data_IF_724208672965
#
_entry.id   IF_724208672965
#
_cell.length_a   1.000
_cell.length_b   1.000
_cell.length_c   1.000
_cell.angle_alpha   90.00
_cell.angle_beta   90.00
_cell.angle_gamma   90.00
#
_symmetry.space_group_name_H-M   'P 1'
#
loop_
_entity.id
_entity.type
_entity.pdbx_description
1 polymer ?
#
# COMPACT_ATOMS: atom_id res chain seq x y z
N UNK A 1 7.92 3.77 -9.44
CA UNK A 1 8.34 4.64 -10.19
C UNK A 1 8.97 4.64 -11.33
N UNK A 2 8.89 4.49 -12.58
CA UNK A 2 10.21 3.99 -13.76
C UNK A 2 10.99 5.63 -13.83
N UNK A 3 12.34 5.32 -12.89
CA UNK A 3 13.07 6.29 -12.62
C UNK A 3 13.87 6.85 -13.98
N UNK A 4 13.69 5.93 -14.97
CA UNK A 4 14.59 6.32 -16.33
C UNK A 4 13.76 6.82 -17.33
N UNK A 5 12.40 7.18 -16.67
CA UNK A 5 11.51 7.45 -18.22
C UNK A 5 10.91 9.22 -18.22
N UNK A 6 10.97 10.30 -18.92
CA UNK A 6 11.22 11.06 -19.47
C UNK A 6 9.43 11.76 -19.52
N UNK A 7 9.04 10.67 -20.17
CA UNK A 7 7.18 10.77 -20.47
C UNK A 7 6.43 11.12 -19.05
N UNK A 8 5.59 12.35 -19.47
CA UNK A 8 4.72 12.69 -17.91
C UNK A 8 3.75 11.34 -17.90
N UNK A 9 3.82 11.07 -16.49
CA UNK A 9 3.08 10.41 -15.86
C UNK A 9 1.56 10.83 -14.91
N UNK A 10 0.60 10.37 -14.69
CA UNK A 10 -0.18 10.33 -14.05
C UNK A 10 -0.12 9.27 -12.25
N UNK A 11 -0.05 10.24 -11.21
CA UNK A 11 -0.30 9.59 -9.85
C UNK A 11 -1.10 9.80 -9.27
N UNK A 12 -1.94 8.65 -9.04
CA UNK A 12 -3.34 9.09 -7.95
C UNK A 12 -2.93 8.58 -6.56
N UNK A 13 -2.56 9.15 -5.60
CA UNK A 13 -2.15 8.94 -4.56
C UNK A 13 -3.71 8.60 -3.82
N UNK A 14 -3.91 7.23 -3.10
CA UNK A 14 -4.91 7.12 -1.90
C UNK A 14 -3.96 7.35 -0.82
N UNK A 15 -5.03 7.87 0.09
CA UNK A 15 -4.74 7.79 1.90
C UNK A 15 -5.91 7.78 2.26
N UNK A 16 -5.88 6.96 3.19
CA UNK A 16 -6.70 6.24 4.03
C UNK A 16 -6.92 6.71 5.44
N UNK A 17 -7.41 6.87 6.07
CA UNK A 17 -7.43 7.43 7.33
C UNK A 17 -8.30 5.88 8.72
N UNK A 18 -7.44 5.16 9.19
CA UNK A 18 -7.67 4.06 9.51
C UNK A 18 -7.88 4.41 11.58
N UNK A 19 -8.44 3.53 12.15
CA UNK A 19 -8.42 3.54 13.53
C UNK A 19 -7.55 2.97 14.28
N UNK A 20 -7.23 3.54 15.56
CA UNK A 20 -6.10 2.45 16.55
C UNK A 20 -6.64 1.36 16.55
N UNK A 21 -7.46 1.03 16.82
CA UNK A 21 -8.29 -0.49 17.00
C UNK A 21 -7.75 -1.41 15.85
N UNK A 22 -8.40 -0.87 14.09
CA UNK A 22 -7.84 -1.57 13.23
C UNK A 22 -6.73 -1.92 12.67
N UNK A 23 -5.31 -0.62 13.14
CA UNK A 23 -4.09 -0.77 12.92
C UNK A 23 -3.69 -1.81 14.29
N UNK A 24 -4.20 -1.74 15.17
CA UNK A 24 -3.69 -2.70 16.49
C UNK A 24 -4.54 -4.47 16.11
N UNK A 25 -5.16 -4.44 15.52
CA UNK A 25 -5.73 -5.85 14.98
C UNK A 25 -4.56 -6.17 13.56
N UNK A 26 -4.82 -5.38 12.54
CA UNK A 26 -3.29 -5.90 11.54
C UNK A 26 -2.32 -6.15 12.03
N UNK A 27 -1.93 -5.34 12.53
CA UNK A 27 -0.72 -5.56 13.82
C UNK A 27 -0.37 -6.94 14.07
N UNK A 28 -1.17 -7.26 15.37
CA UNK A 28 -1.30 -8.85 15.93
C UNK A 28 -1.18 -9.65 14.64
N UNK A 29 -2.45 -9.88 13.28
CA UNK A 29 -2.37 -10.18 12.51
C UNK A 29 -0.98 -10.31 11.83
N UNK A 30 -0.11 -9.69 11.60
CA UNK A 30 1.26 -9.75 10.87
C UNK A 30 2.47 -10.22 11.93
N UNK A 31 2.08 -10.01 13.36
CA UNK A 31 3.23 -10.51 13.93
C UNK A 31 2.80 -12.08 14.20
N UNK A 32 1.44 -12.92 13.57
CA UNK A 32 1.24 -14.09 14.01
C UNK A 32 1.99 -14.74 12.34
N UNK A 33 1.41 -14.01 11.26
CA UNK A 33 1.79 -14.49 9.63
C UNK A 33 3.76 -14.40 10.05
N UNK A 34 4.13 -13.66 10.46
CA UNK A 34 5.63 -13.32 10.57
C UNK A 34 6.70 -13.98 11.92
N UNK A 35 5.56 -15.00 12.42
CA UNK A 35 6.08 -15.57 13.37
C UNK A 35 7.25 -16.88 13.02
N UNK A 36 8.28 -16.78 12.76
CA UNK A 36 8.52 -17.94 12.10
C UNK A 36 9.47 -19.49 12.84
N UNK A 37 8.87 -19.27 13.88
CA UNK A 37 8.72 -20.45 15.28
C UNK A 37 9.99 -21.26 15.51
N UNK A 38 10.98 -20.24 16.32
CA UNK A 38 11.98 -19.80 17.03
C UNK A 38 11.48 -20.52 18.53
N UNK A 39 12.52 -21.48 19.43
CA UNK A 39 11.97 -21.89 20.40
C UNK A 39 11.85 -20.71 21.52
N UNK A 40 12.38 -19.46 21.25
CA UNK A 40 12.23 -18.33 21.98
C UNK A 40 11.71 -17.60 21.05
N UNK A 41 10.29 -17.80 20.39
CA UNK A 41 9.33 -16.62 19.06
C UNK A 41 8.17 -16.49 20.84
N UNK A 42 7.78 -15.06 21.02
CA UNK A 42 6.38 -15.27 21.64
C UNK A 42 5.52 -15.70 21.49
N UNK A 43 4.95 -16.53 22.27
CA UNK A 43 3.53 -17.01 21.91
C UNK A 43 2.40 -16.47 21.23
N UNK A 44 2.00 -17.00 20.00
CA UNK A 44 1.09 -16.42 19.42
C UNK A 44 -0.17 -15.69 20.09
N UNK A 45 -0.05 -14.55 20.00
CA UNK A 45 -1.53 -13.95 20.72
C UNK A 45 -2.70 -13.97 19.62
N UNK A 46 -3.79 -13.81 20.51
CA UNK A 46 -5.00 -14.18 19.93
C UNK A 46 -5.62 -13.25 18.84
N UNK A 47 -5.71 -13.22 18.13
CA UNK A 47 -6.25 -12.37 17.01
C UNK A 47 -7.97 -12.40 17.59
N UNK A 48 -8.37 -10.99 18.09
CA UNK A 48 -9.32 -10.72 18.74
C UNK A 48 -9.98 -9.44 18.00
N UNK A 49 -11.00 -9.77 17.19
CA UNK A 49 -11.70 -8.76 15.96
C UNK A 49 -12.81 -8.14 16.82
N UNK A 50 -13.51 -7.68 15.87
CA UNK A 50 -14.77 -7.27 16.71
C UNK A 50 -16.12 -7.29 16.14
N UNK A 51 -16.17 -9.05 15.94
CA UNK A 51 -17.29 -9.68 15.61
C UNK A 51 -17.28 -10.66 17.05
N UNK A 52 -18.66 -10.89 17.13
CA UNK A 52 -18.84 -11.58 18.25
C UNK A 52 -20.10 -12.40 18.01
N UNK A 53 -20.73 -13.45 18.73
CA UNK A 53 -21.55 -14.39 18.56
C UNK A 53 -22.38 -14.09 19.65
N UNK A 54 -23.76 -13.75 19.16
CA UNK A 54 -24.56 -13.29 20.24
C UNK A 54 -25.09 -14.86 21.01
N UNK A 55 -25.06 -15.72 20.64
CA UNK A 55 -25.42 -17.09 21.11
C UNK A 55 -24.92 -17.94 21.48
N UNK A 56 -23.64 -17.50 21.62
CA UNK A 56 -22.47 -17.76 22.11
C UNK A 56 -20.69 -17.46 22.06
N UNK A 57 -21.05 -16.72 23.50
CA UNK A 57 -19.75 -15.73 23.46
C UNK A 57 -17.95 -16.37 23.99
N UNK A 58 -18.21 -17.17 23.69
CA UNK A 58 -16.87 -18.36 23.99
C UNK A 58 -16.37 -18.66 22.50
N UNK A 59 -17.21 -18.12 21.73
CA UNK A 59 -16.90 -18.64 20.08
C UNK A 59 -16.08 -17.61 19.30
N UNK A 60 -15.01 -17.98 19.29
CA UNK A 60 -13.46 -17.32 18.24
C UNK A 60 -14.48 -17.04 17.15
N UNK A 61 -14.11 -15.33 17.08
CA UNK A 61 -15.27 -15.24 15.53
C UNK A 61 -14.02 -14.60 14.70
N UNK A 62 -13.19 -14.58 13.56
CA UNK A 62 -12.24 -14.49 12.89
C UNK A 62 -12.60 -12.99 11.91
N UNK A 63 -11.92 -11.95 11.98
CA UNK A 63 -12.35 -10.53 11.56
C UNK A 63 -12.07 -9.79 12.02
N UNK A 64 -12.33 -8.60 11.14
CA UNK A 64 -12.52 -7.21 11.26
C UNK A 64 -13.43 -6.09 10.58
N UNK A 65 -14.59 -5.64 10.95
CA UNK A 65 -15.61 -4.84 10.08
C UNK A 65 -14.75 -3.14 10.51
N UNK A 66 -14.18 -2.61 9.44
CA UNK A 66 -13.72 -1.16 9.96
C UNK A 66 -14.70 -0.23 8.47
N UNK A 67 -14.91 1.22 9.12
CA UNK A 67 -15.45 2.01 7.92
C UNK A 67 -14.17 2.89 8.16
N UNK A 68 -13.65 3.27 7.03
CA UNK A 68 -12.45 4.20 6.84
C UNK A 68 -13.09 5.52 6.17
N UNK A 69 -12.64 6.49 6.49
CA UNK A 69 -11.96 7.69 5.14
C UNK A 69 -11.37 7.61 3.94
N UNK A 70 -11.64 7.48 2.93
CA UNK A 70 -10.59 7.36 1.74
C UNK A 70 -10.44 8.78 1.15
N UNK A 71 -9.02 9.36 0.62
CA UNK A 71 -9.08 10.43 0.52
C UNK A 71 -7.97 10.20 -0.82
N UNK A 72 -8.67 10.78 -1.64
CA UNK A 72 -7.70 10.52 -3.27
C UNK A 72 -7.35 11.97 -3.32
N UNK A 73 -5.74 12.33 -4.03
CA UNK A 73 -5.22 12.94 -4.47
C UNK A 73 -4.68 12.67 -5.92
N UNK A 74 -4.97 13.19 -7.32
CA UNK A 74 -3.84 13.14 -8.21
C UNK A 74 -3.31 14.39 -8.70
N UNK A 75 -2.03 13.45 -9.52
CA UNK A 75 -0.90 14.69 -9.54
C UNK A 75 -0.75 14.34 -10.83
N UNK A 76 -0.49 14.99 -11.71
CA UNK A 76 0.09 15.18 -13.55
C UNK A 76 1.51 15.27 -13.09
N UNK A 77 2.33 14.79 -13.16
CA UNK A 77 3.58 14.86 -13.53
C UNK A 77 4.24 15.39 -15.10
N UNK A 78 4.48 16.83 -15.60
CA UNK A 78 5.41 17.08 -16.55
C UNK A 78 6.51 17.19 -16.28
N UNK A 79 7.73 15.82 -17.02
CA UNK A 79 9.18 16.10 -16.58
C UNK A 79 9.85 16.68 -18.08
N UNK A 80 9.20 16.90 -19.14
CA UNK A 80 9.49 17.68 -20.10
C UNK A 80 10.37 19.02 -20.35
N UNK A 81 9.99 19.63 -19.20
CA UNK A 81 10.73 20.70 -18.38
C UNK A 81 11.83 20.50 -17.44
N UNK A 82 12.85 19.31 -17.09
CA UNK A 82 13.57 19.04 -16.56
C UNK A 82 14.43 18.53 -17.06
N UNK A 83 15.73 19.18 -17.65
CA UNK A 83 16.73 18.61 -18.17
C UNK A 83 17.57 17.90 -17.73
N UNK A 84 17.92 17.32 -16.30
CA UNK A 84 18.24 16.49 -15.89
C UNK A 84 17.35 15.48 -15.70
N UNK A 85 17.78 13.64 -15.72
CA UNK A 85 17.29 12.59 -15.17
C UNK A 85 16.83 13.21 -13.56
N UNK A 86 16.09 13.02 -12.66
CA UNK A 86 16.18 12.95 -11.09
C UNK A 86 17.64 12.56 -10.70
N UNK A 87 17.70 13.11 -9.91
CA UNK A 87 19.42 13.06 -9.36
C UNK A 87 19.45 11.27 -8.87
N UNK A 88 21.06 10.87 -9.98
CA UNK A 88 21.51 9.43 -9.66
C UNK A 88 22.01 9.03 -8.11
N UNK A 89 22.40 10.28 -6.80
CA UNK A 89 22.60 9.72 -6.30
C UNK A 89 21.96 11.29 -4.80
N UNK A 90 20.61 10.27 -4.30
CA UNK A 90 20.31 10.43 -2.86
C UNK A 90 19.99 9.49 -2.03
N UNK A 91 20.90 8.80 -1.78
CA UNK A 91 20.53 7.13 -1.30
C UNK A 91 22.03 7.69 -0.07
N UNK A 92 21.85 8.49 0.88
CA UNK A 92 23.22 8.58 1.55
C UNK A 92 21.80 7.44 2.85
N UNK A 93 22.54 6.45 3.27
CA UNK A 93 22.04 5.19 4.05
C UNK A 93 21.52 5.94 5.35
N UNK A 94 20.02 5.14 5.26
CA UNK A 94 19.47 4.23 6.72
C UNK A 94 17.94 4.08 6.30
N UNK A 95 17.10 4.39 5.58
CA UNK A 95 15.56 4.41 4.87
C UNK A 95 16.00 3.12 3.68
N UNK A 96 15.99 1.87 4.53
CA UNK A 96 15.96 0.31 3.39
C UNK A 96 13.93 0.72 3.16
N UNK A 97 14.02 1.48 1.64
CA UNK A 97 12.77 1.31 1.15
C UNK A 97 13.06 -0.46 0.36
N UNK A 98 12.67 -1.26 0.78
CA UNK A 98 12.32 -2.86 0.22
C UNK A 98 11.53 -2.70 -0.97
N UNK A 99 11.68 -1.76 -2.22
CA UNK A 99 11.59 -2.06 -3.62
C UNK A 99 11.53 -3.52 -3.92
N UNK A 100 10.72 -4.48 -4.05
CA UNK A 100 10.27 -5.37 -4.59
C UNK A 100 11.22 -5.37 -5.90
N UNK A 101 11.78 -5.34 -6.26
CA UNK A 101 12.29 -5.16 -8.24
C UNK A 101 11.18 -6.16 -9.05
N UNK A 102 10.22 -7.02 -8.31
CA UNK A 102 9.25 -8.05 -9.21
C UNK A 102 8.69 -7.20 -9.83
N UNK A 103 8.30 -5.49 -9.69
CA UNK A 103 6.77 -4.90 -9.43
C UNK A 103 7.51 -3.99 -11.35
N UNK A 104 8.49 -4.27 -12.08
CA UNK A 104 8.66 -3.97 -13.57
C UNK A 104 6.97 -3.95 -14.25
N UNK A 105 5.81 -3.13 -14.18
CA UNK A 105 4.92 -2.52 -15.45
C UNK A 105 5.95 -2.44 -16.70
N UNK A 106 5.63 -3.31 -17.19
CA UNK A 106 6.53 -3.22 -18.79
C UNK A 106 5.19 -2.70 -19.10
N UNK A 107 4.46 -1.45 -19.81
CA UNK A 107 3.83 -0.89 -20.52
C UNK A 107 4.21 -1.17 -21.74
N UNK A 108 4.26 -2.52 -22.48
CA UNK A 108 4.88 -2.78 -23.93
C UNK A 108 3.62 -2.04 -24.88
N UNK A 109 2.74 -1.75 -24.54
CA UNK A 109 1.56 -1.19 -25.12
C UNK A 109 0.74 0.00 -24.06
N UNK A 110 0.70 1.06 -24.62
CA UNK A 110 0.14 2.36 -23.65
C UNK A 110 -1.80 1.95 -23.80
N UNK A 111 -2.06 1.52 -24.50
CA UNK A 111 -3.35 0.86 -24.90
C UNK A 111 -4.17 -0.41 -23.91
N UNK A 112 -2.74 -1.02 -23.93
CA UNK A 112 -3.51 -2.48 -22.53
C UNK A 112 -3.89 -2.31 -21.37
N UNK A 113 -3.70 -1.45 -20.62
CA UNK A 113 -3.89 -1.06 -19.38
C UNK A 113 -4.81 0.72 -19.33
N UNK A 114 -5.34 1.23 -20.72
CA UNK A 114 -6.09 2.32 -20.82
C UNK A 114 -7.86 2.00 -20.75
N UNK A 115 -8.45 2.15 -19.60
CA UNK A 115 -9.82 2.26 -19.47
C UNK A 115 -10.67 3.77 -20.05
N UNK A 116 -11.44 3.34 -20.88
CA UNK A 116 -12.19 4.65 -21.05
C UNK A 116 -12.56 5.71 -20.63
N UNK A 117 -12.72 5.52 -18.81
CA UNK A 117 -12.82 6.66 -18.11
C UNK A 117 -11.66 6.99 -17.82
N UNK A 118 -11.98 8.21 -17.88
CA UNK A 118 -10.70 9.53 -17.19
C UNK A 118 -10.55 9.72 -15.86
N UNK A 119 -9.69 9.26 -15.39
CA UNK A 119 -9.72 9.76 -13.71
C UNK A 119 -9.59 10.65 -13.40
N UNK A 120 -10.23 11.38 -12.17
CA UNK A 120 -10.51 12.22 -11.71
C UNK A 120 -9.20 13.59 -11.69
N UNK A 121 -9.54 14.36 -11.77
CA UNK A 121 -8.06 15.68 -12.35
C UNK A 121 -7.13 14.94 -13.67
N UNK A 122 -7.30 13.75 -14.30
CA UNK A 122 -6.55 13.75 -15.97
C UNK A 122 -6.89 15.53 -16.59
N UNK A 123 -5.47 15.57 -17.30
CA UNK A 123 -5.82 16.64 -17.72
C UNK A 123 -4.97 16.07 -19.59
N UNK A 124 -5.61 16.32 -20.43
CA UNK A 124 -5.38 16.55 -22.11
C UNK A 124 -4.19 16.68 -22.55
#
# INVERSE_FOLDING_TARGET
MPYTDRRPYFIQIEQQSISKEYFSFWKTVETQINNTGGIFDNPPSEVIGNFYNPQDTTEAVLGYFAAIGTTFKAVYLNRSGFPSQPAKEVFNRNLIFIWSDQCQFSLNNPNDLRTTIKPKGWKD
#
